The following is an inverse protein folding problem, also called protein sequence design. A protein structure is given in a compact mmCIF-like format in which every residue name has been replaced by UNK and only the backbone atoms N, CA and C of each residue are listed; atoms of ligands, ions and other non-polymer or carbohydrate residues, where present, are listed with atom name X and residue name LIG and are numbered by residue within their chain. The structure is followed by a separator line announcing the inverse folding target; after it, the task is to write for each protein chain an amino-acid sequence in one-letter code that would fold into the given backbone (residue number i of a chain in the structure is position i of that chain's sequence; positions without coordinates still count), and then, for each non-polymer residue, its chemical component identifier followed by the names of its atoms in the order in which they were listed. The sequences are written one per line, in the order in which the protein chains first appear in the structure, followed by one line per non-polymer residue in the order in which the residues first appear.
data_IF_905248257786
#
_entry.id   IF_905248257786
#
_cell.length_a   1.000
_cell.length_b   1.000
_cell.length_c   1.000
_cell.angle_alpha   90.00
_cell.angle_beta   90.00
_cell.angle_gamma   90.00
#
_symmetry.space_group_name_H-M   'P 1'
#
loop_
_entity.id
_entity.type
_entity.pdbx_description
1 polymer ?
#
# COMPACT_ATOMS: atom_id res chain seq x y z
N UNK A 1 17.53 -33.45 51.68
CA UNK A 1 16.87 -32.56 52.72
C UNK A 1 17.05 -30.77 52.41
N UNK A 2 15.54 -30.26 53.03
CA UNK A 2 15.76 -28.72 52.51
C UNK A 2 15.62 -28.33 51.44
N UNK A 3 14.38 -28.70 50.64
CA UNK A 3 13.03 -28.22 50.22
C UNK A 3 12.68 -26.66 50.06
N UNK A 4 12.95 -25.61 49.32
CA UNK A 4 11.83 -24.58 49.05
C UNK A 4 11.06 -24.45 48.53
N UNK A 5 9.73 -24.67 48.96
CA UNK A 5 8.43 -24.38 48.33
C UNK A 5 7.84 -22.76 48.05
N UNK A 6 7.15 -22.64 46.96
CA UNK A 6 5.95 -21.93 47.08
C UNK A 6 5.51 -21.57 45.72
N UNK A 7 4.63 -22.34 45.64
CA UNK A 7 3.10 -21.89 45.10
C UNK A 7 2.75 -20.64 45.23
N UNK A 8 1.78 -20.17 44.57
CA UNK A 8 0.84 -20.12 43.19
C UNK A 8 -0.08 -19.02 43.40
N UNK A 9 -1.16 -18.97 42.52
CA UNK A 9 -2.01 -17.86 42.24
C UNK A 9 -1.63 -16.41 42.31
N UNK A 10 -1.94 -15.43 41.71
CA UNK A 10 -3.14 -15.14 41.44
C UNK A 10 -4.07 -14.74 39.98
N UNK A 11 -4.72 -15.16 39.36
CA UNK A 11 -5.43 -14.56 38.10
C UNK A 11 -6.59 -13.66 38.32
N UNK A 12 -6.23 -12.61 37.80
CA UNK A 12 -7.15 -11.27 38.00
C UNK A 12 -7.72 -10.94 36.61
N UNK A 13 -8.72 -11.48 35.97
CA UNK A 13 -9.49 -10.80 34.95
C UNK A 13 -9.91 -9.36 35.20
N UNK A 14 -9.40 -8.75 34.52
CA UNK A 14 -10.29 -6.99 34.45
C UNK A 14 -10.36 -6.71 32.68
N UNK A 15 -11.64 -6.80 32.94
CA UNK A 15 -12.59 -5.63 31.62
C UNK A 15 -11.85 -5.47 30.59
N UNK A 16 -12.17 -5.39 29.31
CA UNK A 16 -12.43 -4.36 28.27
C UNK A 16 -12.72 -3.38 28.80
N UNK A 17 -11.52 -2.26 28.38
CA UNK A 17 -11.75 -1.09 27.76
C UNK A 17 -11.32 -0.66 26.62
N UNK A 18 -12.58 -1.16 25.36
CA UNK A 18 -12.38 -0.27 23.99
C UNK A 18 -12.17 1.35 24.84
N UNK A 19 -11.07 2.30 24.65
CA UNK A 19 -10.81 3.62 24.11
C UNK A 19 -9.44 3.82 23.37
N UNK A 20 -10.08 5.12 22.32
CA UNK A 20 -9.49 5.31 21.30
C UNK A 20 -8.27 5.21 21.08
N UNK A 21 -7.85 4.67 19.87
CA UNK A 21 -6.58 4.34 19.36
C UNK A 21 -6.57 6.35 18.89
N UNK A 22 -5.91 7.05 19.45
CA UNK A 22 -5.46 8.26 19.07
C UNK A 22 -4.27 7.99 17.90
N UNK A 23 -4.57 7.79 16.71
CA UNK A 23 -3.11 8.23 15.74
C UNK A 23 -3.00 9.57 16.14
N UNK A 24 -2.10 9.77 16.93
CA UNK A 24 -0.93 10.53 17.02
C UNK A 24 -0.68 10.86 15.35
N UNK A 25 -1.08 11.89 14.79
CA UNK A 25 -0.52 12.19 13.22
C UNK A 25 0.41 12.55 14.39
N UNK A 26 1.90 12.05 13.82
CA UNK A 26 2.95 13.07 13.78
C UNK A 26 3.06 14.08 12.50
N UNK A 27 2.23 14.92 12.91
CA UNK A 27 2.05 16.08 11.97
C UNK A 27 3.52 16.91 12.51
N UNK A 28 4.75 16.30 11.66
CA UNK A 28 5.54 17.28 11.51
C UNK A 28 5.52 17.95 10.23
N UNK A 29 5.60 19.14 9.78
CA UNK A 29 4.92 19.69 8.76
C UNK A 29 5.97 19.45 7.84
N UNK A 30 5.58 19.11 6.82
CA UNK A 30 6.50 18.43 5.54
C UNK A 30 6.53 20.01 5.45
N UNK A 31 8.19 20.12 5.70
CA UNK A 31 9.01 21.43 5.29
C UNK A 31 8.77 21.50 3.40
N UNK A 32 8.03 22.54 2.56
CA UNK A 32 8.25 22.22 0.76
C UNK A 32 10.17 22.58 0.78
N UNK A 33 10.97 21.52 0.84
CA UNK A 33 12.11 21.40 0.81
C UNK A 33 12.07 21.62 -1.49
N UNK A 34 12.35 22.73 -1.94
CA UNK A 34 12.28 22.79 -2.64
C UNK A 34 13.12 22.53 -3.78
N UNK A 35 13.37 21.27 -3.88
CA UNK A 35 14.05 20.00 -4.24
C UNK A 35 13.58 19.87 -6.03
N UNK A 36 12.70 20.32 -6.51
CA UNK A 36 11.84 19.97 -7.67
C UNK A 36 12.10 20.20 -9.48
N UNK A 37 12.90 21.27 -9.55
CA UNK A 37 14.08 21.52 -10.44
C UNK A 37 14.84 21.07 -10.86
N UNK A 38 15.59 20.73 -10.10
CA UNK A 38 17.01 20.54 -10.35
C UNK A 38 16.59 18.78 -10.74
N UNK A 39 15.99 18.16 -10.78
CA UNK A 39 15.27 16.25 -10.43
C UNK A 39 15.35 16.29 -12.46
N UNK A 40 13.91 17.01 -12.61
CA UNK A 40 13.52 16.78 -13.79
C UNK A 40 14.32 17.45 -15.20
N UNK A 41 15.36 18.18 -14.82
CA UNK A 41 16.43 18.51 -15.87
C UNK A 41 17.13 17.62 -16.43
N UNK A 42 17.43 16.64 -15.64
CA UNK A 42 18.52 15.36 -15.68
C UNK A 42 18.26 14.71 -17.41
N UNK A 43 18.92 14.37 -17.58
CA UNK A 43 18.71 13.37 -19.14
C UNK A 43 18.33 12.03 -18.72
N UNK A 44 18.76 11.86 -18.18
CA UNK A 44 18.29 10.42 -17.29
C UNK A 44 16.38 10.79 -16.69
N UNK A 45 16.05 11.52 -16.17
CA UNK A 45 14.50 11.71 -16.10
C UNK A 45 13.88 11.60 -17.55
N UNK A 46 13.67 12.13 -18.00
CA UNK A 46 13.41 12.32 -19.51
C UNK A 46 12.97 10.94 -20.20
N UNK A 47 14.53 9.95 -19.81
CA UNK A 47 14.62 8.88 -20.88
C UNK A 47 13.52 7.78 -19.83
N UNK A 48 13.95 8.14 -18.09
CA UNK A 48 12.75 6.98 -17.98
C UNK A 48 11.20 7.40 -17.81
N UNK A 49 10.82 8.89 -18.21
CA UNK A 49 9.26 9.22 -18.64
C UNK A 49 9.45 8.50 -20.57
N UNK A 50 9.78 8.84 -20.71
CA UNK A 50 9.59 8.45 -22.61
C UNK A 50 9.90 6.80 -22.34
N UNK A 51 10.54 5.91 -21.68
CA UNK A 51 10.34 4.13 -21.37
C UNK A 51 9.37 4.04 -20.76
N UNK A 52 8.69 5.03 -19.90
CA UNK A 52 7.48 4.58 -18.96
C UNK A 52 6.22 4.69 -19.99
N UNK A 53 6.19 5.74 -20.46
CA UNK A 53 5.00 6.13 -21.47
C UNK A 53 4.89 5.16 -22.87
N UNK A 54 6.10 4.64 -23.38
CA UNK A 54 6.03 3.71 -23.90
C UNK A 54 6.30 1.73 -23.73
N UNK A 55 5.16 2.40 -22.61
CA UNK A 55 4.59 0.81 -21.50
C UNK A 55 5.48 0.00 -21.11
N UNK A 56 7.09 0.17 -21.16
CA UNK A 56 8.32 -0.24 -20.18
C UNK A 56 8.40 -0.27 -18.69
N UNK A 57 8.47 -1.66 -17.94
CA UNK A 57 8.80 -1.39 -16.71
C UNK A 57 10.42 -0.86 -16.63
N UNK A 58 10.43 0.23 -15.66
CA UNK A 58 12.45 0.53 -15.42
C UNK A 58 12.27 0.19 -13.78
N UNK A 59 13.90 -0.25 -13.87
CA UNK A 59 13.85 -0.67 -12.12
C UNK A 59 15.29 0.63 -12.06
N UNK A 60 15.33 1.11 -11.30
CA UNK A 60 15.91 2.36 -10.95
C UNK A 60 16.76 2.26 -9.21
N UNK A 61 17.76 2.25 -9.58
CA UNK A 61 19.09 1.68 -8.75
C UNK A 61 19.73 2.96 -8.05
N UNK A 62 19.97 2.61 -7.11
CA UNK A 62 21.18 4.03 -6.20
C UNK A 62 21.54 3.70 -4.61
N UNK A 63 22.59 4.55 -4.26
CA UNK A 63 22.82 4.52 -2.96
C UNK A 63 21.60 5.20 -2.12
N UNK A 64 21.74 4.64 -0.79
CA UNK A 64 20.90 5.31 -0.13
C UNK A 64 21.52 7.00 0.14
N UNK A 65 20.44 7.48 0.49
CA UNK A 65 20.65 9.26 0.68
C UNK A 65 20.80 9.92 -1.09
N UNK A 66 20.78 8.96 -2.13
CA UNK A 66 20.66 9.73 -3.46
C UNK A 66 19.21 9.97 -3.88
N UNK A 67 18.59 10.57 -3.72
CA UNK A 67 17.15 11.46 -3.49
C UNK A 67 15.94 10.54 -4.17
N UNK A 68 16.37 8.97 -4.35
CA UNK A 68 15.30 8.01 -4.78
C UNK A 68 13.91 8.30 -4.85
N UNK A 69 13.36 8.66 -3.65
CA UNK A 69 12.01 8.38 -2.98
C UNK A 69 11.56 10.35 -4.16
N UNK A 70 12.72 11.01 -4.10
CA UNK A 70 12.19 12.68 -4.67
C UNK A 70 12.10 12.38 -6.02
N UNK A 71 13.10 11.34 -6.66
CA UNK A 71 12.83 10.84 -7.89
C UNK A 71 11.18 10.30 -8.52
N UNK A 72 10.89 9.57 -7.81
CA UNK A 72 10.01 8.74 -8.13
C UNK A 72 8.50 9.84 -7.80
N UNK A 73 8.59 10.68 -6.66
CA UNK A 73 7.76 11.44 -6.59
C UNK A 73 7.65 12.50 -7.59
N UNK A 74 8.78 12.90 -8.02
CA UNK A 74 8.57 13.97 -9.43
C UNK A 74 8.44 12.88 -10.85
N UNK A 75 8.49 11.55 -11.09
CA UNK A 75 7.70 10.79 -12.02
C UNK A 75 6.29 10.62 -11.78
N UNK A 76 5.72 10.49 -10.74
CA UNK A 76 4.76 10.41 -10.77
C UNK A 76 3.94 11.50 -10.87
N UNK A 77 4.50 12.59 -10.59
CA UNK A 77 3.91 14.04 -10.40
C UNK A 77 4.06 14.20 -12.22
N UNK A 78 4.80 14.08 -13.07
CA UNK A 78 5.07 14.34 -14.29
C UNK A 78 3.75 13.55 -14.91
N UNK A 79 4.10 12.37 -14.83
CA UNK A 79 2.97 11.13 -15.55
C UNK A 79 1.72 11.15 -15.20
N UNK A 80 1.12 12.05 -14.06
CA UNK A 80 -0.24 11.89 -13.00
C UNK A 80 -1.50 12.26 -14.00
N UNK A 81 -0.89 13.85 -15.40
CA UNK A 81 -1.33 14.33 -16.02
C UNK A 81 -1.88 13.26 -17.24
N UNK A 82 -1.18 12.19 -17.38
CA UNK A 82 -1.45 11.37 -18.51
C UNK A 82 -2.06 10.16 -17.91
N UNK A 83 -1.70 9.58 -16.97
CA UNK A 83 -1.97 8.26 -16.49
C UNK A 83 -2.70 8.07 -15.15
N UNK A 84 -3.47 7.51 -15.21
CA UNK A 84 -4.19 6.74 -13.80
C UNK A 84 -2.88 6.43 -12.84
N UNK A 85 -2.06 7.00 -12.00
CA UNK A 85 -0.91 6.04 -11.31
C UNK A 85 -0.86 6.50 -9.87
N UNK A 86 -0.06 5.45 -9.04
CA UNK A 86 -0.26 5.23 -7.90
C UNK A 86 1.25 5.49 -7.20
N UNK A 87 1.59 5.80 -5.84
CA UNK A 87 2.71 5.80 -5.65
C UNK A 87 2.82 4.91 -4.14
N UNK A 88 4.27 3.93 -4.02
CA UNK A 88 3.77 3.38 -2.82
C UNK A 88 5.21 2.99 -2.27
N UNK A 89 5.38 2.65 -1.35
CA UNK A 89 6.97 2.52 -0.89
C UNK A 89 6.48 1.07 0.38
N UNK A 90 6.96 -0.11 -0.16
CA UNK A 90 7.20 -1.19 0.67
C UNK A 90 7.65 -0.91 1.77
N UNK A 91 6.78 -1.47 2.91
CA UNK A 91 7.03 -1.30 4.45
C UNK A 91 6.93 -3.10 5.27
N UNK A 92 7.03 -3.61 4.40
CA UNK A 92 7.55 -5.58 5.39
C UNK A 92 5.98 -5.79 5.39
N UNK A 93 4.67 -5.13 4.58
CA UNK A 93 3.31 -5.87 4.63
C UNK A 93 3.07 -5.91 3.24
N UNK A 94 2.88 -7.25 2.71
CA UNK A 94 2.53 -7.17 1.33
C UNK A 94 1.11 -6.38 0.96
N UNK A 95 -0.12 -7.29 1.66
CA UNK A 95 -1.43 -6.80 1.75
C UNK A 95 -1.21 -5.21 1.73
N UNK A 96 -0.98 -5.03 2.68
CA UNK A 96 -1.00 -3.20 3.23
C UNK A 96 -0.35 -2.26 2.05
N UNK A 97 0.89 -2.81 1.30
CA UNK A 97 1.62 -2.74 0.22
C UNK A 97 0.74 -2.35 -1.22
N UNK A 98 -0.03 -3.84 -1.50
CA UNK A 98 -1.43 -3.56 -2.39
C UNK A 98 -2.58 -2.81 -2.40
N UNK A 99 -2.99 -3.05 -0.81
CA UNK A 99 -4.20 -2.54 -0.78
C UNK A 99 -3.81 -0.87 -0.74
N UNK A 100 -2.91 0.02 -0.73
CA UNK A 100 -2.54 1.31 -0.30
C UNK A 100 -2.25 1.49 -2.36
N UNK A 101 -2.08 0.67 -3.01
CA UNK A 101 -1.97 1.25 -4.44
C UNK A 101 -3.38 0.92 -5.06
N UNK A 102 -4.24 0.15 -4.68
CA UNK A 102 -5.76 -0.40 -4.71
C UNK A 102 -6.60 0.97 -4.74
N UNK A 103 -6.24 1.84 -2.92
CA UNK A 103 -7.36 2.87 -2.63
C UNK A 103 -6.69 4.09 -3.48
N UNK A 104 -5.39 4.18 -4.06
CA UNK A 104 -4.65 5.38 -4.90
C UNK A 104 -5.26 5.53 -6.04
N UNK A 105 -5.51 4.43 -6.74
CA UNK A 105 -6.48 4.04 -8.11
C UNK A 105 -7.62 3.85 -8.36
N UNK A 106 -8.76 3.95 -6.96
CA UNK A 106 -10.20 4.04 -6.54
C UNK A 106 -10.53 2.45 -7.37
N UNK A 107 -9.54 1.64 -6.96
CA UNK A 107 -9.57 0.04 -6.81
C UNK A 107 -10.42 -0.67 -5.51
N UNK A 108 -11.80 -0.88 -5.69
CA UNK A 108 -12.29 -1.72 -4.99
C UNK A 108 -11.21 -2.95 -4.33
N UNK A 109 -11.42 -2.88 -2.62
CA UNK A 109 -10.57 -4.10 -1.92
C UNK A 109 -11.81 -4.87 -1.09
N UNK A 110 -12.64 -4.24 -1.28
CA UNK A 110 -13.61 -5.61 -0.27
C UNK A 110 -15.30 -5.55 -1.44
N UNK A 111 -15.72 -6.94 -1.29
CA UNK A 111 -16.48 -7.43 -1.53
C UNK A 111 -17.57 -7.66 -0.46
N UNK A 112 -19.29 -7.59 -0.96
CA UNK A 112 -20.33 -7.72 -0.38
C UNK A 112 -20.25 -9.05 -0.01
N UNK A 113 -20.24 -9.31 1.19
CA UNK A 113 -20.41 -11.00 1.99
C UNK A 113 -22.11 -11.41 1.99
N UNK A 114 -22.45 -12.75 1.61
CA UNK A 114 -23.42 -13.10 1.38
C UNK A 114 -23.60 -13.98 2.23
N UNK A 115 -24.73 -14.15 3.31
CA UNK A 115 -25.02 -15.42 3.92
C UNK A 115 -25.25 -16.56 2.91
N UNK A 116 -25.59 -18.32 3.42
CA UNK A 116 -26.23 -18.88 2.62
C UNK A 116 -27.92 -18.97 1.76
N UNK A 117 -28.57 -18.15 2.64
CA UNK A 117 -29.59 -17.27 2.56
C UNK A 117 -30.15 -16.53 1.41
N UNK A 118 -28.60 -15.88 0.72
CA UNK A 118 -28.83 -14.93 0.05
C UNK A 118 -28.75 -13.48 0.74
N UNK A 119 -28.91 -13.19 1.94
CA UNK A 119 -28.90 -12.34 2.09
C UNK A 119 -27.34 -11.42 2.70
N UNK A 120 -27.34 -10.04 2.70
CA UNK A 120 -25.77 -9.34 2.94
C UNK A 120 -25.56 -9.70 4.14
N UNK A 121 -24.19 -10.04 4.19
CA UNK A 121 -24.08 -10.12 5.91
C UNK A 121 -23.09 -8.97 6.49
N UNK A 122 -22.62 -8.64 5.22
CA UNK A 122 -21.16 -7.63 6.00
C UNK A 122 -20.30 -7.04 4.53
N UNK A 123 -19.31 -6.72 4.55
CA UNK A 123 -17.62 -6.56 3.48
C UNK A 123 -16.97 -8.17 4.13
N UNK A 124 -16.36 -8.00 3.17
CA UNK A 124 -15.07 -9.33 3.00
C UNK A 124 -14.14 -8.53 1.89
N UNK A 125 -12.87 -8.22 2.73
CA UNK A 125 -11.50 -7.81 2.40
C UNK A 125 -11.55 -8.75 0.94
N UNK A 126 -10.77 -8.54 -0.18
CA UNK A 126 -10.95 -9.12 -1.52
C UNK A 126 -9.21 -9.74 -0.92
N UNK A 127 -8.59 -11.08 -1.47
CA UNK A 127 -7.46 -11.49 -0.85
C UNK A 127 -6.23 -10.49 -2.02
N UNK A 128 -5.38 -11.27 -2.22
CA UNK A 128 -4.63 -11.00 -2.71
C UNK A 128 -4.52 -11.53 -4.28
N UNK A 129 -5.15 -12.90 -3.92
CA UNK A 129 -5.36 -13.88 -5.08
C UNK A 129 -6.75 -13.13 -5.47
N UNK A 130 -8.03 -12.45 -5.14
CA UNK A 130 -8.83 -12.30 -6.07
C UNK A 130 -8.85 -11.18 -6.48
N UNK A 131 -7.36 -10.33 -5.94
CA UNK A 131 -7.17 -9.27 -7.24
C UNK A 131 -6.97 -9.26 -8.80
N UNK A 132 -6.27 -10.87 -9.08
CA UNK A 132 -5.58 -10.58 -10.56
C UNK A 132 -7.19 -11.25 -10.95
N UNK A 133 -7.48 -10.05 -12.22
CA UNK A 133 -8.88 -10.12 -12.71
C UNK A 133 -8.65 -11.17 -13.49
N UNK A 134 -10.47 -11.68 -13.70
CA UNK A 134 -10.62 -13.00 -13.81
C UNK A 134 -11.17 -12.80 -15.44
N UNK A 135 -9.60 -12.77 -16.23
CA UNK A 135 -9.96 -12.59 -17.57
C UNK A 135 -10.83 -13.56 -18.26
N UNK A 136 -11.93 -13.42 -18.62
CA UNK A 136 -13.55 -13.98 -18.85
C UNK A 136 -12.83 -14.87 -19.80
N UNK A 137 -12.42 -15.98 -20.43
CA UNK A 137 -11.99 -16.75 -21.67
C UNK A 137 -13.62 -16.45 -22.31
N UNK A 138 -14.25 -15.70 -23.12
CA UNK A 138 -15.33 -15.60 -23.77
C UNK A 138 -14.95 -17.03 -24.77
N UNK A 139 -15.70 -17.80 -24.28
CA UNK A 139 -15.82 -19.21 -25.77
C UNK A 139 -16.63 -19.00 -26.12
N UNK A 140 -15.58 -18.73 -27.77
CA UNK A 140 -16.74 -18.43 -28.95
C UNK A 140 -16.60 -20.13 -29.06
N UNK A 141 -18.06 -20.45 -28.90
CA UNK A 141 -18.56 -21.60 -29.61
C UNK A 141 -18.85 -21.65 -30.94
N UNK A 142 -17.55 -22.27 -31.99
CA UNK A 142 -18.45 -22.43 -33.52
C UNK A 142 -18.43 -23.63 -33.19
#
# INVERSE_FOLDING_TARGET
MDTRTTSRQDFESVSQQSGELELEEENTPATPFTLSKSIKDTEHFSKVCDAVCAGNSVLVLGEAGTGKGDFALALHQELSGEFNSAIATYKGSLKKFFIAIAFQLDIPTTETQYNKNGDPTGEKDLTVDDTVGESNQEKIQT
#
